data_IF_134560413426
#
_entry.id   IF_134560413426
#
_cell.length_a   1.000
_cell.length_b   1.000
_cell.length_c   1.000
_cell.angle_alpha   90.00
_cell.angle_beta   90.00
_cell.angle_gamma   90.00
#
_symmetry.space_group_name_H-M   'P 1'
#
loop_
_entity.id
_entity.type
_entity.pdbx_description
1 polymer ?
#
# COMPACT_ATOMS: atom_id res chain seq x y z
N UNK A 1 33.93 35.20 -14.60
CA UNK A 1 33.73 33.33 -14.03
C UNK A 1 32.50 32.96 -13.58
N UNK A 2 31.30 32.71 -13.90
CA UNK A 2 30.53 32.06 -12.78
C UNK A 2 30.18 32.13 -11.45
N UNK A 3 29.40 32.45 -11.39
CA UNK A 3 28.52 32.41 -9.89
C UNK A 3 28.34 31.11 -9.04
N UNK A 4 29.01 30.68 -8.27
CA UNK A 4 28.81 29.40 -7.11
C UNK A 4 27.99 30.06 -6.17
N UNK A 5 27.09 29.14 -6.21
CA UNK A 5 25.72 29.74 -5.02
C UNK A 5 25.99 29.40 -3.70
N UNK A 6 25.40 29.94 -2.86
CA UNK A 6 25.63 30.24 -1.68
C UNK A 6 24.15 28.84 -1.22
N UNK A 7 25.21 27.79 -0.95
CA UNK A 7 24.41 26.66 -0.55
C UNK A 7 24.41 26.78 1.03
N UNK A 8 23.21 26.88 1.68
CA UNK A 8 22.80 26.71 3.17
C UNK A 8 23.43 25.14 3.21
N UNK A 9 24.26 24.91 4.74
CA UNK A 9 24.74 23.45 4.82
C UNK A 9 23.93 23.19 5.85
N UNK A 10 23.27 21.97 5.86
CA UNK A 10 21.99 22.04 6.77
C UNK A 10 23.19 20.95 7.67
N UNK A 11 23.32 21.37 8.55
CA UNK A 11 24.09 20.37 9.61
C UNK A 11 23.21 19.68 10.15
N UNK A 12 22.81 18.30 9.57
CA UNK A 12 22.09 17.54 10.29
C UNK A 12 22.95 16.90 11.38
N UNK A 13 23.17 17.56 12.62
CA UNK A 13 23.00 17.56 14.04
C UNK A 13 22.34 16.41 14.63
N UNK A 14 22.81 15.07 14.78
CA UNK A 14 21.68 13.77 15.20
C UNK A 14 22.30 12.64 13.84
N UNK A 15 23.67 12.42 13.55
CA UNK A 15 23.88 11.42 13.17
C UNK A 15 24.13 10.43 14.41
N UNK A 16 22.81 9.56 14.54
CA UNK A 16 22.79 8.68 15.54
C UNK A 16 22.85 7.38 14.26
N UNK A 17 23.74 7.10 13.47
CA UNK A 17 24.64 5.84 12.83
C UNK A 17 24.52 5.40 14.13
N UNK A 18 24.15 4.68 15.13
CA UNK A 18 24.26 3.64 15.99
C UNK A 18 24.06 2.38 15.23
N UNK A 19 24.84 1.61 13.90
CA UNK A 19 25.49 0.29 13.37
C UNK A 19 24.70 -0.62 14.49
N UNK A 20 25.11 -0.36 15.96
CA UNK A 20 25.17 -1.63 16.76
C UNK A 20 23.86 -1.39 17.05
N UNK A 21 22.43 -0.83 17.17
CA UNK A 21 21.35 -0.97 17.33
C UNK A 21 20.01 -1.82 16.34
N UNK A 22 20.64 -2.62 14.98
CA UNK A 22 19.38 -2.65 14.16
C UNK A 22 18.20 -3.76 15.33
N UNK A 23 18.86 -4.65 15.61
CA UNK A 23 18.44 -5.56 15.97
C UNK A 23 17.40 -5.28 17.36
N UNK A 24 17.32 -4.01 18.33
CA UNK A 24 16.43 -3.92 19.12
C UNK A 24 15.79 -2.94 18.56
N UNK A 25 15.79 -1.67 17.62
CA UNK A 25 14.67 -1.34 16.74
C UNK A 25 13.32 -2.54 16.20
N UNK A 26 14.40 -3.59 15.20
CA UNK A 26 13.09 -4.73 14.95
C UNK A 26 12.54 -5.47 16.32
N UNK A 27 12.95 -5.34 16.80
CA UNK A 27 12.31 -5.76 18.48
C UNK A 27 11.69 -5.21 19.04
N UNK A 28 11.49 -3.80 19.01
CA UNK A 28 10.57 -2.61 19.43
C UNK A 28 9.19 -2.72 18.16
N UNK A 29 9.51 -2.72 16.94
CA UNK A 29 8.52 -2.81 16.05
C UNK A 29 7.66 -4.35 15.98
N UNK A 30 8.31 -5.37 16.69
CA UNK A 30 7.79 -7.05 16.85
C UNK A 30 7.14 -6.74 18.59
N UNK A 31 7.40 -6.28 19.52
CA UNK A 31 6.43 -6.16 20.85
C UNK A 31 5.20 -5.38 20.52
N UNK A 32 4.43 -5.30 19.75
CA UNK A 32 2.66 -5.03 19.87
C UNK A 32 2.52 -6.56 20.30
N UNK A 33 1.75 -6.16 21.72
CA UNK A 33 1.25 -6.78 22.36
C UNK A 33 0.17 -8.13 21.76
N UNK A 34 -0.10 -9.04 21.98
CA UNK A 34 -0.41 -10.17 21.49
C UNK A 34 -2.27 -10.19 21.62
N UNK A 35 -3.01 -8.91 21.53
CA UNK A 35 -4.48 -9.24 21.14
C UNK A 35 -5.12 -7.90 20.69
N UNK A 36 -4.83 -7.91 19.60
CA UNK A 36 -5.46 -6.30 18.95
C UNK A 36 -6.10 -7.06 18.00
N UNK A 37 -7.31 -7.34 18.20
CA UNK A 37 -8.65 -7.64 16.89
C UNK A 37 -8.06 -7.08 15.48
N UNK A 38 -7.32 -7.46 14.66
CA UNK A 38 -7.39 -7.07 13.46
C UNK A 38 -8.48 -5.86 12.05
N UNK A 39 -8.25 -4.90 12.60
CA UNK A 39 -8.94 -3.26 12.48
C UNK A 39 -8.99 -3.23 11.01
N UNK A 40 -8.81 -4.23 10.29
CA UNK A 40 -8.99 -4.78 8.31
C UNK A 40 -9.49 -6.05 8.35
N UNK A 41 -9.79 -7.10 9.32
CA UNK A 41 -10.08 -8.53 9.07
C UNK A 41 -11.48 -8.35 8.42
N UNK A 42 -11.59 -9.10 7.09
CA UNK A 42 -12.58 -9.21 6.05
C UNK A 42 -12.63 -7.94 4.66
N UNK A 43 -11.99 -7.24 5.05
CA UNK A 43 -11.55 -6.37 3.73
C UNK A 43 -10.42 -6.75 3.03
N UNK A 44 -9.77 -7.83 3.11
CA UNK A 44 -8.66 -8.95 2.57
C UNK A 44 -8.45 -10.01 2.89
N UNK A 45 -8.11 -11.12 1.62
CA UNK A 45 -8.13 -12.24 2.22
C UNK A 45 -8.47 -12.89 0.63
N UNK A 46 -8.53 -14.09 0.80
CA UNK A 46 -8.93 -15.04 -0.71
C UNK A 46 -10.42 -14.85 -0.49
N UNK A 47 -11.30 -14.92 -2.05
CA UNK A 47 -12.39 -15.43 -2.29
C UNK A 47 -12.66 -16.69 -2.58
N UNK A 48 -13.83 -17.00 -2.33
CA UNK A 48 -14.34 -18.34 -2.86
C UNK A 48 -14.77 -18.47 -4.52
N UNK A 49 -14.54 -19.57 -4.78
CA UNK A 49 -14.61 -19.71 -6.27
C UNK A 49 -16.14 -18.93 -6.66
N UNK A 50 -16.37 -18.41 -7.79
CA UNK A 50 -16.99 -17.41 -8.22
C UNK A 50 -18.00 -18.40 -9.02
N UNK A 51 -18.97 -19.01 -8.75
CA UNK A 51 -19.78 -19.11 -8.93
C UNK A 51 -21.22 -19.36 -9.71
N UNK A 52 -21.23 -18.04 -10.12
CA UNK A 52 -22.70 -17.20 -10.24
C UNK A 52 -23.84 -17.12 -9.73
N UNK A 53 -23.80 -17.42 -7.92
CA UNK A 53 -24.93 -17.84 -7.49
C UNK A 53 -25.75 -16.42 -7.33
N UNK A 54 -27.15 -16.79 -7.39
CA UNK A 54 -27.83 -15.48 -7.31
C UNK A 54 -27.99 -14.24 -6.23
N UNK A 55 -27.81 -14.77 -4.96
CA UNK A 55 -27.42 -14.57 -3.66
C UNK A 55 -26.08 -13.88 -3.47
N UNK A 56 -25.03 -13.94 -4.29
CA UNK A 56 -24.08 -13.00 -4.53
C UNK A 56 -23.82 -11.36 -4.55
N UNK A 57 -23.90 -11.02 -3.16
CA UNK A 57 -23.61 -9.66 -3.28
C UNK A 57 -22.59 -8.90 -4.43
N UNK A 58 -21.85 -9.61 -4.91
CA UNK A 58 -20.34 -9.39 -5.76
C UNK A 58 -20.88 -8.34 -6.97
N UNK A 59 -22.15 -9.70 -7.50
CA UNK A 59 -22.94 -9.42 -8.37
C UNK A 59 -23.30 -8.38 -9.12
N UNK A 60 -23.51 -7.05 -7.85
CA UNK A 60 -23.77 -5.54 -8.64
C UNK A 60 -22.84 -4.99 -8.42
N UNK A 61 -21.33 -5.04 -8.14
CA UNK A 61 -20.45 -4.27 -8.58
C UNK A 61 -20.20 -4.24 -9.81
N UNK A 62 -19.70 -2.80 -10.23
CA UNK A 62 -19.02 -2.32 -11.18
C UNK A 62 -17.76 -1.66 -11.18
N UNK A 63 -17.50 -2.57 -11.69
CA UNK A 63 -15.94 -2.72 -12.16
C UNK A 63 -15.42 -1.76 -13.08
N UNK A 64 -14.18 -1.00 -13.02
CA UNK A 64 -13.69 0.19 -13.55
C UNK A 64 -12.43 -0.44 -14.21
N UNK A 65 -12.15 -0.39 -15.69
CA UNK A 65 -11.03 -0.95 -16.49
C UNK A 65 -10.29 -0.06 -16.29
N UNK A 66 -8.69 -0.41 -16.28
CA UNK A 66 -7.85 0.03 -15.50
C UNK A 66 -7.77 1.47 -16.76
N UNK A 67 -7.94 0.76 -18.00
CA UNK A 67 -7.79 2.08 -19.24
C UNK A 67 -8.50 3.63 -18.91
N UNK A 68 -9.54 2.85 -18.12
CA UNK A 68 -10.69 4.09 -17.78
C UNK A 68 -10.09 5.10 -16.76
N UNK A 69 -8.72 5.13 -15.81
CA UNK A 69 -8.32 5.64 -14.53
C UNK A 69 -7.16 6.69 -15.45
N UNK A 70 -8.28 7.40 -15.40
CA UNK A 70 -7.71 8.76 -15.90
C UNK A 70 -8.64 10.32 -14.55
N UNK A 71 -7.96 11.33 -15.17
CA UNK A 71 -8.17 12.98 -13.93
C UNK A 71 -10.06 13.07 -13.76
N UNK A 72 -10.61 12.19 -14.26
CA UNK A 72 -12.02 12.54 -14.31
C UNK A 72 -12.75 11.11 -12.84
N UNK A 73 -11.97 10.31 -12.82
CA UNK A 73 -12.09 9.43 -11.77
C UNK A 73 -11.28 10.08 -10.22
N UNK A 74 -10.66 11.10 -10.68
CA UNK A 74 -9.57 11.76 -9.36
C UNK A 74 -10.86 11.70 -8.16
N UNK A 75 -10.39 11.23 -7.20
CA UNK A 75 -10.81 11.16 -5.46
C UNK A 75 -12.17 10.76 -5.58
N UNK A 76 -12.74 9.83 -6.52
CA UNK A 76 -13.60 8.77 -6.56
C UNK A 76 -13.11 7.37 -5.93
N UNK A 77 -14.15 6.75 -5.36
CA UNK A 77 -14.02 5.37 -5.19
C UNK A 77 -14.07 4.14 -6.30
N UNK A 78 -13.22 3.46 -6.92
CA UNK A 78 -13.50 2.47 -7.73
C UNK A 78 -13.13 1.34 -7.10
N UNK A 79 -14.12 0.11 -8.31
CA UNK A 79 -13.35 -1.24 -8.30
C UNK A 79 -12.55 -1.75 -9.33
N UNK A 80 -11.53 -1.93 -8.84
CA UNK A 80 -10.48 -2.33 -10.34
C UNK A 80 -10.53 -4.29 -10.13
N UNK A 81 -10.00 -4.29 -11.04
CA UNK A 81 -9.71 -6.06 -11.01
C UNK A 81 -8.55 -6.31 -12.03
N UNK A 82 -7.56 -6.66 -11.44
CA UNK A 82 -6.62 -6.84 -12.81
C UNK A 82 -5.56 -8.27 -11.84
N UNK A 83 -4.14 -8.08 -12.73
CA UNK A 83 -3.28 -9.02 -12.18
C UNK A 83 -2.75 -8.41 -11.64
N UNK A 84 -1.79 -8.68 -10.36
CA UNK A 84 -0.70 -8.24 -9.56
C UNK A 84 0.33 -8.81 -9.96
N UNK A 85 0.90 -7.83 -11.22
CA UNK A 85 2.47 -7.51 -11.45
C UNK A 85 3.74 -7.69 -10.79
N UNK A 86 3.77 -6.52 -10.09
CA UNK A 86 4.79 -6.63 -8.47
C UNK A 86 4.01 -6.37 -7.60
N UNK A 87 4.50 -6.38 -6.54
CA UNK A 87 4.28 -6.04 -5.66
C UNK A 87 5.66 -5.27 -4.37
N UNK A 88 5.72 -4.54 -3.77
CA UNK A 88 7.07 -4.30 -2.52
C UNK A 88 6.73 -3.68 -1.84
N UNK A 89 7.17 -4.24 -0.81
CA UNK A 89 6.38 -4.12 0.57
C UNK A 89 7.88 -2.95 1.45
N UNK A 90 7.70 -2.05 1.73
CA UNK A 90 8.81 -0.98 2.21
C UNK A 90 8.00 -0.23 3.81
N UNK A 91 8.78 -0.56 4.48
CA UNK A 91 8.28 -0.25 6.25
C UNK A 91 6.89 -0.38 6.55
N UNK A 92 5.97 1.23 6.66
CA UNK A 92 4.56 0.75 6.57
C UNK A 92 4.11 0.87 5.45
N UNK A 93 4.29 0.88 4.44
CA UNK A 93 3.95 1.15 3.00
C UNK A 93 3.91 -0.15 2.13
N UNK A 94 3.10 -0.53 0.52
CA UNK A 94 3.06 -1.79 0.54
C UNK A 94 3.18 -0.82 -1.57
N UNK A 95 3.53 -1.37 -2.29
CA UNK A 95 3.41 -0.58 -3.48
C UNK A 95 3.06 -1.87 -3.99
N UNK A 96 1.95 -1.87 -5.32
CA UNK A 96 1.26 -2.57 -5.51
C UNK A 96 1.45 -1.93 -7.32
N UNK A 97 1.82 -2.73 -8.36
CA UNK A 97 1.61 -2.75 -9.95
C UNK A 97 0.35 -3.70 -10.18
N UNK A 98 -0.73 -3.08 -10.36
CA UNK A 98 -1.90 -4.09 -11.13
C UNK A 98 -1.70 -3.74 -12.98
N UNK A 99 -1.88 -4.98 -13.33
CA UNK A 99 -1.74 -5.00 -15.06
C UNK A 99 -3.38 -5.79 -15.26
N UNK A 100 -4.00 -4.98 -16.47
CA UNK A 100 -4.61 -5.60 -16.98
C UNK A 100 -4.79 -5.59 -18.69
N UNK A 101 -4.62 -6.52 -19.18
CA UNK A 101 -3.64 -6.32 -20.62
C UNK A 101 -2.49 -5.63 -20.76
N UNK A 102 -2.44 -4.56 -21.66
CA UNK A 102 -1.88 -3.34 -21.81
C UNK A 102 -1.32 -2.19 -21.31
N UNK A 103 -1.94 -2.45 -20.14
CA UNK A 103 -2.71 -1.22 -19.14
C UNK A 103 -1.69 -1.24 -17.98
N UNK A 104 -0.95 -0.47 -17.17
CA UNK A 104 -0.88 -1.35 -15.92
C UNK A 104 -0.94 0.67 -14.80
N UNK A 105 -0.87 -0.16 -13.58
CA UNK A 105 -1.21 1.17 -12.57
C UNK A 105 -1.18 0.88 -11.23
N UNK A 106 -0.02 1.85 -10.56
CA UNK A 106 0.74 2.08 -9.55
C UNK A 106 -0.37 1.94 -8.37
N UNK A 107 -0.56 1.14 -7.29
CA UNK A 107 -1.33 1.46 -6.28
C UNK A 107 -0.42 1.68 -4.74
N UNK A 108 -0.59 2.26 -4.15
CA UNK A 108 -0.38 2.69 -2.75
C UNK A 108 -0.97 2.42 -1.40
N UNK A 109 -0.82 0.96 -0.91
CA UNK A 109 -1.57 0.79 0.33
C UNK A 109 -0.77 0.94 1.28
N UNK A 110 -1.24 1.99 2.62
CA UNK A 110 -0.55 2.30 4.01
C UNK A 110 -1.29 1.81 4.80
N UNK A 111 -0.50 1.68 5.97
CA UNK A 111 -0.63 1.32 7.65
C UNK A 111 -1.57 2.47 8.29
N UNK A 112 -2.87 2.63 8.39
CA UNK A 112 -3.10 3.71 8.91
C UNK A 112 -4.65 3.60 9.74
N UNK A 113 -5.99 4.02 9.70
CA UNK A 113 -6.87 4.00 10.54
C UNK A 113 -7.96 2.77 10.08
N UNK A 114 -7.94 2.93 8.99
CA UNK A 114 -8.43 1.92 8.32
C UNK A 114 -8.24 0.58 7.45
N UNK A 115 -6.30 0.32 7.59
CA UNK A 115 -5.58 -0.78 7.01
C UNK A 115 -4.52 -1.12 7.84
N UNK A 116 -4.51 -2.14 8.72
CA UNK A 116 -3.70 -2.56 9.58
C UNK A 116 -2.80 -3.31 8.77
N UNK A 117 -1.72 -3.85 9.54
CA UNK A 117 -0.67 -4.13 9.31
C UNK A 117 -0.12 -5.80 8.65
N UNK A 118 -1.35 -5.99 9.05
CA UNK A 118 -1.75 -7.71 8.64
C UNK A 118 -2.19 -8.03 7.02
N UNK A 119 -2.83 -6.96 6.75
CA UNK A 119 -3.35 -6.14 5.42
C UNK A 119 -2.00 -6.73 3.88
N UNK A 120 -0.58 -5.90 4.99
CA UNK A 120 0.47 -5.65 3.84
C UNK A 120 1.08 -6.65 3.44
#
# INVERSE_FOLDING_TARGET
ELLKPRGFSITIEGSNCDVGNRKERWKRQLNTEPNITDLSQGKYGTFSVICSSEYDVRRHNQFTLIRHINKEVKDKKVLIRGRLHQSRTRGKQCFIVLRQQEHTIQCLLKVGLQVSREML
#
